data_IF_966891213429
#
_entry.id   IF_966891213429
#
_cell.length_a   1.000
_cell.length_b   1.000
_cell.length_c   1.000
_cell.angle_alpha   90.00
_cell.angle_beta   90.00
_cell.angle_gamma   90.00
#
_symmetry.space_group_name_H-M   'P 1'
#
loop_
_entity.id
_entity.type
_entity.pdbx_description
1 polymer ?
#
# COMPACT_ATOMS: atom_id res chain seq x y z
N UNK A 1 2.64 15.16 -8.01
CA UNK A 1 2.79 14.66 -6.59
C UNK A 1 3.68 15.18 -6.07
N UNK A 2 3.81 15.84 -4.81
CA UNK A 2 4.96 16.94 -4.24
C UNK A 2 6.35 16.29 -4.21
N UNK A 3 6.46 14.93 -3.80
CA UNK A 3 7.78 14.45 -4.08
C UNK A 3 8.86 14.45 -5.38
N UNK A 4 7.54 13.77 -6.25
CA UNK A 4 8.12 13.76 -7.62
C UNK A 4 8.52 14.86 -7.74
N UNK A 5 8.46 16.50 -7.77
CA UNK A 5 8.39 17.52 -8.13
C UNK A 5 9.51 18.07 -7.23
N UNK A 6 9.58 17.88 -6.21
CA UNK A 6 10.87 17.65 -5.29
C UNK A 6 11.96 17.32 -5.94
N UNK A 7 11.76 16.06 -6.13
CA UNK A 7 13.29 15.67 -6.92
C UNK A 7 13.13 16.57 -8.36
N UNK A 8 12.59 16.70 -9.44
CA UNK A 8 12.79 17.22 -10.30
C UNK A 8 12.96 19.05 -10.24
N UNK A 9 12.63 19.62 -9.32
CA UNK A 9 13.15 20.64 -9.02
C UNK A 9 14.43 20.83 -8.35
N UNK A 10 14.99 20.12 -7.36
CA UNK A 10 16.11 19.99 -6.98
C UNK A 10 17.33 20.19 -8.18
N UNK A 11 16.46 18.86 -9.35
CA UNK A 11 17.62 19.02 -10.30
C UNK A 11 17.69 20.26 -10.73
N UNK A 12 16.41 21.23 -11.46
CA UNK A 12 16.14 22.58 -11.98
C UNK A 12 16.90 23.52 -11.03
N UNK A 13 17.38 23.67 -10.12
CA UNK A 13 17.45 24.38 -8.79
C UNK A 13 19.50 24.41 -8.87
N UNK A 14 19.39 23.25 -8.95
CA UNK A 14 20.86 23.12 -8.95
C UNK A 14 21.89 23.79 -10.39
N UNK A 15 21.32 23.88 -11.40
CA UNK A 15 21.73 24.29 -12.72
C UNK A 15 21.41 25.86 -12.47
N UNK A 16 21.02 26.61 -12.40
CA UNK A 16 20.34 27.77 -11.65
C UNK A 16 21.58 29.06 -11.62
N UNK A 17 22.02 29.90 -11.96
CA UNK A 17 23.26 30.59 -11.47
C UNK A 17 22.86 31.52 -10.45
N UNK A 18 21.71 31.99 -10.02
CA UNK A 18 21.17 32.27 -8.83
C UNK A 18 20.90 31.80 -7.35
N UNK A 19 21.49 30.28 -7.63
CA UNK A 19 21.25 29.21 -6.77
C UNK A 19 21.74 29.37 -5.49
N UNK A 20 21.11 28.98 -3.94
CA UNK A 20 21.76 29.64 -2.69
C UNK A 20 21.61 27.55 -2.43
N UNK A 21 23.35 27.94 -2.18
CA UNK A 21 24.27 26.26 -2.30
C UNK A 21 23.78 25.88 -0.82
N UNK A 22 23.56 26.55 0.09
CA UNK A 22 23.06 26.14 1.61
C UNK A 22 21.17 25.59 1.62
N UNK A 23 20.70 26.24 0.77
CA UNK A 23 19.40 25.48 0.14
C UNK A 23 19.58 24.44 -0.60
N UNK A 24 20.39 24.31 -1.04
CA UNK A 24 20.16 23.55 -2.35
C UNK A 24 21.12 22.04 -1.73
N UNK A 25 22.17 22.26 -0.35
CA UNK A 25 22.30 21.40 0.45
C UNK A 25 21.37 20.41 0.93
N UNK A 26 20.50 21.52 1.99
CA UNK A 26 19.52 21.30 2.76
C UNK A 26 18.14 20.32 1.98
N UNK A 27 18.05 21.28 0.74
CA UNK A 27 17.07 19.95 0.02
C UNK A 27 17.15 18.64 0.01
N UNK A 28 18.87 18.19 -0.69
CA UNK A 28 19.26 17.04 -1.13
C UNK A 28 19.45 16.10 -0.05
N UNK A 29 19.40 16.99 1.40
CA UNK A 29 19.97 16.08 2.27
C UNK A 29 18.54 15.87 3.26
N UNK A 30 17.54 16.73 3.26
CA UNK A 30 16.15 16.32 3.54
C UNK A 30 15.45 15.10 2.98
N UNK A 31 15.58 15.06 0.94
CA UNK A 31 15.40 14.15 0.04
C UNK A 31 15.73 13.06 0.68
N UNK A 32 17.36 12.93 0.62
CA UNK A 32 17.63 11.60 1.21
C UNK A 32 17.42 11.22 2.23
N UNK A 33 17.04 11.62 3.30
CA UNK A 33 16.68 11.38 4.85
C UNK A 33 14.83 11.18 4.92
N UNK A 34 14.53 11.63 4.11
CA UNK A 34 12.56 11.27 3.93
C UNK A 34 13.03 10.07 3.02
N UNK A 35 13.59 9.71 1.47
CA UNK A 35 13.56 8.38 1.30
C UNK A 35 14.24 7.28 1.90
N UNK A 36 15.20 7.70 2.87
CA UNK A 36 15.29 6.06 4.03
C UNK A 36 14.67 5.73 4.34
N UNK A 37 13.41 6.40 5.42
CA UNK A 37 11.97 6.39 5.61
C UNK A 37 11.03 5.40 5.32
N UNK A 38 11.11 5.83 3.61
CA UNK A 38 10.49 5.35 2.62
C UNK A 38 11.05 3.49 2.76
N UNK A 39 12.36 3.42 2.25
CA UNK A 39 12.79 2.34 2.36
C UNK A 39 12.75 1.14 3.32
N UNK A 40 12.73 2.18 4.75
CA UNK A 40 12.87 1.10 5.80
C UNK A 40 11.02 0.61 5.98
N UNK A 41 9.94 1.66 5.59
CA UNK A 41 8.68 1.42 5.47
C UNK A 41 8.85 0.07 4.03
N UNK A 42 9.24 0.18 3.02
CA UNK A 42 8.89 -0.59 2.31
C UNK A 42 9.42 -1.96 2.89
N UNK A 43 11.01 -2.41 3.43
CA UNK A 43 11.33 -3.46 4.40
C UNK A 43 10.19 -4.14 4.93
N UNK A 44 9.39 -3.41 5.67
CA UNK A 44 8.56 -3.61 6.84
C UNK A 44 7.15 -4.36 5.61
N UNK A 45 6.55 -3.84 4.90
CA UNK A 45 5.80 -3.85 4.12
C UNK A 45 6.25 -5.35 3.24
N UNK A 46 6.94 -5.50 2.63
CA UNK A 46 7.92 -6.49 2.27
C UNK A 46 7.25 -7.76 2.81
N UNK A 47 8.22 -8.03 3.69
CA UNK A 47 7.95 -9.05 5.36
C UNK A 47 6.45 -9.04 5.05
N UNK A 48 5.63 -8.43 5.48
CA UNK A 48 4.34 -8.52 5.71
C UNK A 48 3.52 -9.35 4.68
N UNK A 49 3.96 -8.91 3.33
CA UNK A 49 3.24 -9.11 2.49
C UNK A 49 3.72 -10.86 1.79
N UNK A 50 4.61 -11.06 2.58
CA UNK A 50 5.54 -12.02 2.04
C UNK A 50 4.79 -13.19 3.42
N UNK A 51 4.63 -12.72 5.02
CA UNK A 51 3.95 -13.49 5.52
C UNK A 51 2.57 -13.45 5.63
N UNK A 52 1.72 -12.71 4.97
CA UNK A 52 0.19 -13.45 4.27
C UNK A 52 -0.05 -14.19 3.67
N UNK A 53 1.21 -14.47 2.40
CA UNK A 53 1.20 -15.70 1.58
C UNK A 53 -0.06 -15.31 0.67
N UNK A 54 -0.42 -13.93 0.61
CA UNK A 54 -1.19 -13.44 -0.58
C UNK A 54 -0.65 -13.95 -1.95
N UNK A 55 0.52 -14.05 -2.28
CA UNK A 55 0.65 -14.33 -3.33
C UNK A 55 0.94 -15.99 -4.11
N UNK A 56 0.66 -16.80 -2.84
CA UNK A 56 0.94 -18.43 -2.76
C UNK A 56 -1.31 -18.29 -2.96
N UNK A 57 -1.80 -18.14 -2.16
CA UNK A 57 -3.02 -18.22 -1.87
C UNK A 57 -4.59 -17.62 -2.84
N UNK A 58 -3.75 -16.44 -3.41
CA UNK A 58 -4.74 -15.92 -4.10
C UNK A 58 -3.95 -15.23 -5.61
N UNK A 59 -3.93 -16.93 -5.78
CA UNK A 59 -3.48 -16.67 -7.97
C UNK A 59 -4.17 -15.75 -8.69
N UNK A 60 -5.30 -15.54 -8.22
CA UNK A 60 -5.71 -14.56 -9.29
C UNK A 60 -5.63 -12.61 -8.94
N UNK A 61 -5.20 -12.53 -7.92
CA UNK A 61 -4.75 -11.21 -7.56
C UNK A 61 -3.39 -10.77 -7.79
N UNK A 62 -2.88 -9.11 -8.53
CA UNK A 62 -2.01 -9.07 -8.95
C UNK A 62 -0.97 -8.39 -8.00
N UNK A 63 0.22 -8.89 -8.06
CA UNK A 63 1.48 -8.12 -6.71
C UNK A 63 1.51 -7.25 -6.94
N UNK A 64 1.13 -6.13 -6.05
CA UNK A 64 1.20 -4.65 -6.44
C UNK A 64 1.74 -3.97 -5.42
N UNK A 65 2.24 -4.49 -4.56
CA UNK A 65 2.94 -3.89 -3.15
C UNK A 65 3.41 -2.34 -3.38
N UNK A 66 4.20 -2.71 -4.43
CA UNK A 66 5.27 -1.11 -4.65
C UNK A 66 4.49 -0.25 -5.21
N UNK A 67 3.13 -0.26 -6.12
CA UNK A 67 2.46 0.34 -6.55
C UNK A 67 1.22 0.80 -5.29
N UNK A 68 0.74 -0.01 -4.81
CA UNK A 68 0.08 0.60 -3.72
C UNK A 68 0.67 1.19 -2.57
N UNK A 69 1.96 1.16 -2.37
CA UNK A 69 2.80 2.23 -1.75
C UNK A 69 3.16 2.99 -2.19
N UNK A 70 3.02 3.29 -3.81
CA UNK A 70 3.21 4.88 -4.37
C UNK A 70 2.26 5.51 -3.93
N UNK A 71 1.12 4.88 -4.37
CA UNK A 71 -0.43 5.50 -3.74
C UNK A 71 -0.27 6.39 -2.58
N UNK A 72 -0.03 5.44 -1.77
CA UNK A 72 -0.07 6.04 -0.35
C UNK A 72 1.22 7.22 0.17
N UNK A 73 2.32 6.65 -0.79
CA UNK A 73 3.18 7.81 -0.27
C UNK A 73 2.67 8.98 -0.97
N UNK A 74 1.93 8.77 -2.74
CA UNK A 74 1.85 10.19 -2.88
C UNK A 74 0.86 11.09 -2.53
N UNK A 75 0.29 10.32 -1.34
CA UNK A 75 -1.26 10.74 -0.64
C UNK A 75 -0.46 11.61 0.62
N UNK A 76 0.52 10.71 1.30
CA UNK A 76 0.77 11.33 2.63
C UNK A 76 2.66 11.05 2.61
N UNK A 77 2.98 12.17 2.15
CA UNK A 77 4.79 11.76 2.19
C UNK A 77 5.50 12.56 2.95
N UNK A 78 4.93 12.94 4.14
CA UNK A 78 6.11 13.50 5.40
C UNK A 78 6.14 12.58 6.26
N UNK A 79 7.44 12.72 6.69
CA UNK A 79 8.25 11.53 6.94
C UNK A 79 7.60 10.79 8.73
N UNK A 80 7.50 11.97 9.44
CA UNK A 80 6.28 11.68 10.71
C UNK A 80 5.33 10.70 10.34
N UNK A 81 4.30 10.57 9.52
CA UNK A 81 3.26 9.85 8.81
C UNK A 81 3.59 8.71 8.39
N UNK A 82 4.87 7.75 8.72
CA UNK A 82 5.11 6.29 8.31
C UNK A 82 4.17 5.55 8.53
N UNK A 83 4.04 5.27 10.22
CA UNK A 83 2.79 4.31 10.18
C UNK A 83 1.47 4.41 9.21
N UNK A 84 0.68 5.87 9.59
CA UNK A 84 -0.30 5.90 8.47
C UNK A 84 -0.20 5.37 6.61
N UNK A 85 1.10 5.71 6.17
CA UNK A 85 1.50 5.60 4.52
C UNK A 85 1.64 3.58 4.84
N UNK A 86 2.14 3.05 6.23
CA UNK A 86 2.25 1.47 6.19
C UNK A 86 0.55 0.99 6.38
N UNK A 87 0.26 1.10 6.69
CA UNK A 87 -1.18 0.76 7.24
C UNK A 87 -2.12 1.07 5.59
N UNK A 88 -1.96 2.29 5.29
CA UNK A 88 -2.65 2.58 4.49
C UNK A 88 -2.27 1.97 2.88
N UNK A 89 -1.05 1.65 3.14
CA UNK A 89 -0.71 0.43 1.92
C UNK A 89 -1.14 -1.02 2.19
N UNK A 90 -1.41 -1.42 3.32
CA UNK A 90 -1.71 -2.19 3.61
C UNK A 90 -3.29 -2.45 3.26
N UNK A 91 -3.88 -1.47 3.59
CA UNK A 91 -5.25 -1.29 3.25
C UNK A 91 -5.36 -1.47 1.60
N UNK A 92 -4.96 -0.68 1.07
CA UNK A 92 -5.02 -0.61 -0.50
C UNK A 92 -4.83 -2.05 -1.26
N UNK A 93 -3.67 -3.37 -0.29
CA UNK A 93 -3.30 -4.04 -0.83
C UNK A 93 -4.40 -4.89 -0.72
N UNK A 94 -5.47 -5.51 0.56
CA UNK A 94 -6.67 -5.60 0.74
C UNK A 94 -7.58 -5.65 -0.10
N UNK A 95 -7.84 -4.02 -0.45
CA UNK A 95 -8.46 -3.52 -1.09
C UNK A 95 -8.41 -4.04 -2.74
N UNK A 96 -7.50 -4.27 -2.90
CA UNK A 96 -7.09 -4.22 -4.75
C UNK A 96 -7.57 -5.89 -4.95
N UNK A 97 -6.74 -6.72 -4.18
CA UNK A 97 -7.05 -8.51 -4.26
C UNK A 97 -8.87 -8.43 -3.63
N UNK A 98 -9.82 -7.79 -3.14
CA UNK A 98 -11.26 -7.84 -2.96
C UNK A 98 -11.78 -7.70 -4.26
N UNK A 99 -10.71 -6.56 -5.22
CA UNK A 99 -11.28 -5.58 -6.25
C UNK A 99 -11.00 -6.72 -6.78
N UNK A 100 -9.77 -7.79 -7.70
CA UNK A 100 -9.83 -8.77 -8.71
C UNK A 100 -10.94 -10.05 -8.30
N UNK A 101 -11.37 -9.83 -6.75
CA UNK A 101 -11.93 -11.01 -6.60
C UNK A 101 -13.45 -10.81 -7.09
N UNK A 102 -13.86 -9.44 -6.99
CA UNK A 102 -15.50 -9.38 -7.77
C UNK A 102 -15.28 -9.10 -9.20
N UNK A 103 -14.19 -8.37 -9.49
CA UNK A 103 -14.23 -7.84 -11.31
C UNK A 103 -14.10 -9.83 -11.77
N UNK A 104 -13.39 -10.49 -11.64
CA UNK A 104 -12.98 -11.58 -12.65
C UNK A 104 -13.23 -12.93 -11.94
N UNK A 105 -12.94 -12.68 -10.76
CA UNK A 105 -12.39 -14.85 -9.95
C UNK A 105 -13.90 -14.96 -9.24
N UNK A 106 -14.70 -13.91 -8.34
CA UNK A 106 -15.74 -14.75 -7.11
C UNK A 106 -16.65 -15.01 -8.50
N UNK A 107 -17.67 -15.91 -8.21
CA UNK A 107 -18.78 -16.16 -8.62
C UNK A 107 -20.37 -15.11 -8.11
N UNK A 108 -20.91 -15.38 -8.64
CA UNK A 108 -22.00 -13.94 -7.81
C UNK A 108 -22.71 -14.12 -6.53
N UNK A 109 -22.31 -15.84 -6.38
CA UNK A 109 -23.19 -16.52 -5.21
C UNK A 109 -22.31 -16.27 -3.91
N UNK A 110 -20.97 -16.27 -4.52
CA UNK A 110 -19.82 -16.64 -3.82
C UNK A 110 -19.38 -14.83 -3.18
N UNK A 111 -19.62 -14.48 -4.26
CA UNK A 111 -19.44 -12.86 -3.72
C UNK A 111 -21.37 -12.16 -2.70
N UNK A 112 -22.07 -12.55 -3.21
CA UNK A 112 -23.42 -12.40 -1.72
C UNK A 112 -22.79 -12.82 -0.76
N UNK A 113 -22.62 -13.79 -0.62
CA UNK A 113 -22.01 -15.15 0.64
C UNK A 113 -20.69 -13.88 1.27
N UNK A 114 -19.76 -13.54 0.22
CA UNK A 114 -18.99 -12.38 0.91
C UNK A 114 -18.99 -11.14 1.53
N UNK A 115 -20.25 -10.44 0.34
CA UNK A 115 -20.83 -9.12 1.29
C UNK A 115 -21.52 -9.15 2.01
N UNK A 116 -22.66 -10.61 2.35
CA UNK A 116 -23.23 -10.56 3.53
C UNK A 116 -21.83 -10.54 4.93
N UNK A 117 -20.94 -11.86 4.65
CA UNK A 117 -20.06 -11.62 5.70
C UNK A 117 -19.21 -10.27 5.90
N UNK A 118 -19.24 -9.63 5.18
CA UNK A 118 -19.04 -8.42 5.63
C UNK A 118 -19.78 -7.28 6.20
N UNK A 119 -20.78 -8.16 6.04
CA UNK A 119 -21.97 -6.53 6.39
C UNK A 119 -22.32 -7.31 8.03
N UNK A 120 -22.19 -8.63 8.45
CA UNK A 120 -22.32 -8.94 9.46
C UNK A 120 -20.99 -8.49 10.59
N UNK A 121 -19.75 -8.55 9.91
CA UNK A 121 -18.87 -8.79 10.52
C UNK A 121 -18.42 -9.47 12.05
N UNK A 122 -19.26 -10.86 11.92
CA UNK A 122 -18.49 -11.67 12.39
C UNK A 122 -17.53 -12.77 12.04
N UNK A 123 -16.49 -12.96 12.52
CA UNK A 123 -15.86 -13.97 12.91
C UNK A 123 -16.31 -15.31 12.82
N UNK A 124 -17.45 -15.58 12.97
CA UNK A 124 -18.24 -17.31 12.51
C UNK A 124 -18.53 -17.04 10.81
N UNK A 125 -18.40 -16.17 10.49
CA UNK A 125 -18.80 -16.29 9.31
C UNK A 125 -17.65 -16.73 8.21
N UNK A 126 -16.19 -16.97 8.69
CA UNK A 126 -15.28 -17.54 7.87
C UNK A 126 -15.69 -18.94 7.39
N UNK A 127 -16.34 -19.88 8.07
CA UNK A 127 -17.06 -21.32 8.22
C UNK A 127 -17.78 -21.23 6.92
N UNK A 128 -18.58 -19.93 6.39
CA UNK A 128 -19.61 -19.90 5.27
C UNK A 128 -18.77 -19.83 3.74
N UNK A 129 -17.44 -19.04 3.96
CA UNK A 129 -17.02 -18.24 2.71
C UNK A 129 -16.01 -19.82 2.45
N UNK A 130 -15.73 -19.56 1.17
CA UNK A 130 -14.39 -20.27 0.32
C UNK A 130 -13.54 -20.15 0.94
N UNK A 131 -12.17 -20.99 1.06
CA UNK A 131 -10.77 -21.10 1.40
C UNK A 131 -10.25 -19.26 0.94
N UNK A 132 -10.12 -19.22 -0.25
CA UNK A 132 -9.48 -18.10 -1.25
C UNK A 132 -10.34 -16.88 -0.60
N UNK A 133 -11.69 -16.68 -0.27
CA UNK A 133 -12.13 -15.13 0.67
C UNK A 133 -12.11 -15.05 2.21
N UNK A 134 -11.85 -16.54 2.46
CA UNK A 134 -11.33 -16.45 3.72
C UNK A 134 -10.05 -15.99 4.87
N UNK A 135 -9.22 -16.01 3.12
CA UNK A 135 -8.11 -14.88 3.57
C UNK A 135 -8.06 -13.22 3.84
N UNK A 136 -8.58 -12.83 2.46
CA UNK A 136 -9.68 -11.49 2.33
C UNK A 136 -9.79 -11.51 3.57
N UNK A 137 -10.83 -12.09 4.20
CA UNK A 137 -12.14 -11.81 5.16
C UNK A 137 -11.82 -11.61 6.20
N UNK A 138 -10.43 -12.58 6.81
CA UNK A 138 -9.33 -12.65 8.15
C UNK A 138 -8.52 -10.96 8.10
N UNK A 139 -8.05 -10.88 6.51
CA UNK A 139 -7.06 -9.52 6.28
C UNK A 139 -7.67 -8.11 6.80
N UNK A 140 -9.04 -8.28 6.29
CA UNK A 140 -10.02 -6.93 7.20
C UNK A 140 -10.49 -6.85 8.64
N UNK A 141 -10.65 -8.29 8.97
CA UNK A 141 -11.21 -8.19 10.47
C UNK A 141 -9.99 -8.03 11.15
N UNK A 142 -8.51 -8.39 11.11
CA UNK A 142 -7.53 -8.01 12.01
C UNK A 142 -6.85 -7.18 11.49
N UNK A 143 -7.36 -6.27 10.60
CA UNK A 143 -7.02 -4.71 10.29
C UNK A 143 -6.74 -3.52 11.42
#
# INVERSE_FOLDING_TARGET
MQRIENRNYINIYQKEDTNNLALLELAKLDYNLVQSVYQTELKELARWWIALGFREKLHFSRDRLMENYLWSMGMIFEPHFSKCRIYLTKFICILSSIDDMYDIYGSLDELELFTSALKRWDPMALEELPDYMKICYLAILNF
#
